data_IF_333763586057
#
_entry.id   IF_333763586057
#
_cell.length_a   1.000
_cell.length_b   1.000
_cell.length_c   1.000
_cell.angle_alpha   90.00
_cell.angle_beta   90.00
_cell.angle_gamma   90.00
#
_symmetry.space_group_name_H-M   'P 1'
#
loop_
_entity.id
_entity.type
_entity.pdbx_description
1 polymer ?
#
# COMPACT_ATOMS: atom_id res chain seq x y z
N UNK A 1 -13.46 33.11 -0.72
CA UNK A 1 -14.31 32.24 0.09
C UNK A 1 -14.70 30.91 -1.46
N UNK A 2 -14.02 30.28 -1.60
CA UNK A 2 -14.19 28.69 -2.21
C UNK A 2 -14.74 27.90 -1.77
N UNK A 3 -16.34 27.76 -1.84
CA UNK A 3 -17.48 26.95 -1.60
C UNK A 3 -16.43 25.34 -2.24
N UNK A 4 -15.81 25.07 -1.45
CA UNK A 4 -15.76 23.49 -2.12
C UNK A 4 -16.64 22.65 -1.49
N UNK A 5 -17.57 21.94 -2.80
CA UNK A 5 -18.98 21.27 -1.99
C UNK A 5 -18.51 19.75 -1.40
N UNK A 6 -19.40 20.24 0.16
CA UNK A 6 -19.02 18.83 0.95
C UNK A 6 -19.67 17.75 0.62
N UNK A 7 -19.98 17.62 -0.53
CA UNK A 7 -20.64 15.72 -0.92
C UNK A 7 -19.93 14.89 -1.61
N UNK A 8 -18.86 14.92 -1.28
CA UNK A 8 -17.81 13.90 -1.37
C UNK A 8 -17.51 12.62 -0.37
N UNK A 9 -18.95 12.57 0.12
CA UNK A 9 -19.02 11.16 0.17
C UNK A 9 -19.41 10.62 -1.04
N UNK A 10 -18.95 9.69 -1.55
CA UNK A 10 -18.97 8.79 -2.67
C UNK A 10 -20.57 8.23 -2.93
N UNK A 11 -21.40 8.64 -3.79
CA UNK A 11 -22.58 8.02 -4.22
C UNK A 11 -23.21 6.92 -3.11
N UNK A 12 -23.63 7.85 -2.11
CA UNK A 12 -24.75 6.97 -1.18
C UNK A 12 -25.84 6.17 -1.50
N UNK A 13 -26.27 7.53 -2.63
CA UNK A 13 -27.14 7.17 -3.31
C UNK A 13 -27.34 6.50 -4.69
N UNK A 14 -28.29 4.96 -4.47
CA UNK A 14 -28.10 4.47 -5.17
C UNK A 14 -27.82 3.99 -6.85
N UNK A 15 -27.10 4.55 -7.41
CA UNK A 15 -26.89 4.44 -8.81
C UNK A 15 -25.41 4.28 -9.01
N UNK A 16 -24.83 3.23 -8.23
CA UNK A 16 -23.75 2.40 -9.37
C UNK A 16 -23.66 1.41 -8.66
N UNK A 17 -24.19 0.54 -9.61
CA UNK A 17 -24.35 -1.34 -9.35
C UNK A 17 -23.18 -1.61 -9.65
N UNK A 18 -22.34 -1.66 -8.50
CA UNK A 18 -21.21 -2.41 -8.38
C UNK A 18 -21.60 -3.18 -7.26
N UNK A 19 -21.73 -4.26 -6.88
CA UNK A 19 -22.12 -5.15 -5.93
C UNK A 19 -20.99 -4.29 -4.70
N UNK A 20 -21.26 -4.33 -3.76
CA UNK A 20 -20.63 -3.48 -2.60
C UNK A 20 -20.23 -4.39 -1.93
N UNK A 21 -18.55 -3.99 -2.22
CA UNK A 21 -17.69 -5.65 -1.69
C UNK A 21 -17.91 -5.70 -0.20
N UNK A 22 -18.01 -6.53 0.49
CA UNK A 22 -17.90 -6.32 2.09
C UNK A 22 -16.33 -6.72 2.53
N UNK A 23 -15.63 -6.00 2.76
CA UNK A 23 -14.34 -5.69 3.40
C UNK A 23 -14.14 -7.31 4.59
N UNK A 24 -13.68 -8.18 4.26
CA UNK A 24 -13.15 -9.13 5.42
C UNK A 24 -11.73 -9.14 4.99
N UNK A 25 -11.14 -9.43 6.64
CA UNK A 25 -9.63 -10.29 6.34
C UNK A 25 -9.93 -11.95 5.99
N UNK A 26 -9.09 -12.27 5.01
CA UNK A 26 -9.09 -13.13 4.46
C UNK A 26 -8.10 -14.02 5.52
N UNK A 27 -8.24 -15.51 6.06
CA UNK A 27 -6.83 -15.95 6.52
C UNK A 27 -6.21 -16.91 5.38
N UNK A 28 -5.25 -16.05 5.28
CA UNK A 28 -4.23 -16.61 4.30
C UNK A 28 -2.90 -17.47 4.39
N UNK A 29 -1.88 -17.96 3.57
CA UNK A 29 -1.11 -18.82 4.18
C UNK A 29 -0.01 -18.84 2.67
N UNK A 30 1.20 -18.72 3.12
CA UNK A 30 2.11 -18.44 1.84
C UNK A 30 2.93 -19.38 2.38
N UNK A 31 3.84 -20.28 1.48
CA UNK A 31 4.98 -21.76 1.45
C UNK A 31 5.76 -20.94 0.83
N UNK A 32 6.91 -20.49 1.72
CA UNK A 32 7.89 -19.48 1.47
C UNK A 32 9.38 -20.70 0.79
N UNK A 33 9.01 -22.10 1.56
CA UNK A 33 10.02 -23.04 1.60
C UNK A 33 11.33 -23.07 0.38
N UNK A 34 10.58 -23.14 -0.92
CA UNK A 34 11.73 -22.93 -2.37
C UNK A 34 11.56 -21.50 -2.79
N UNK A 35 10.96 -20.42 -2.29
CA UNK A 35 11.45 -18.92 -2.85
C UNK A 35 12.64 -18.85 -2.61
N UNK A 36 13.66 -18.19 -4.08
CA UNK A 36 15.18 -17.90 -3.94
C UNK A 36 14.55 -16.07 -3.50
N UNK A 37 16.04 -16.08 -2.96
CA UNK A 37 16.32 -14.39 -3.02
C UNK A 37 16.14 -13.14 -4.25
N UNK A 38 16.14 -13.97 -5.33
CA UNK A 38 15.54 -13.41 -6.46
C UNK A 38 14.88 -13.78 -7.26
N UNK A 39 13.32 -13.72 -6.57
CA UNK A 39 12.03 -14.73 -7.39
C UNK A 39 12.02 -13.93 -8.67
N UNK A 40 12.25 -12.87 -9.19
CA UNK A 40 12.22 -12.72 -10.88
C UNK A 40 13.37 -12.89 -11.32
N UNK A 41 13.66 -14.00 -12.16
CA UNK A 41 14.81 -14.88 -13.08
C UNK A 41 15.79 -14.07 -13.49
N UNK A 42 16.46 -13.92 -13.10
CA UNK A 42 17.79 -12.75 -13.96
C UNK A 42 17.47 -11.57 -13.51
N UNK A 43 16.14 -11.19 -12.47
CA UNK A 43 15.87 -9.43 -12.49
C UNK A 43 15.81 -8.89 -10.79
N UNK A 44 17.44 -8.78 -10.45
CA UNK A 44 17.63 -8.43 -9.71
C UNK A 44 17.13 -6.95 -8.74
N UNK A 45 17.06 -5.82 -9.77
CA UNK A 45 16.03 -4.60 -9.74
C UNK A 45 14.96 -5.12 -10.04
N UNK A 46 14.58 -5.84 -10.68
CA UNK A 46 12.87 -6.01 -10.50
C UNK A 46 12.25 -6.89 -9.11
N UNK A 47 12.89 -7.54 -8.74
CA UNK A 47 13.17 -8.36 -7.15
C UNK A 47 12.97 -7.05 -6.18
N UNK A 48 14.59 -6.55 -6.26
CA UNK A 48 14.65 -5.71 -5.13
C UNK A 48 13.40 -4.38 -5.15
N UNK A 49 12.96 -4.15 -6.33
CA UNK A 49 12.50 -3.01 -6.62
C UNK A 49 10.71 -3.48 -6.19
N UNK A 50 10.26 -4.99 -5.97
CA UNK A 50 8.92 -5.18 -5.15
C UNK A 50 9.42 -5.04 -3.31
N UNK A 51 10.76 -6.27 -3.69
CA UNK A 51 11.32 -5.99 -2.28
C UNK A 51 10.94 -4.87 -1.00
N UNK A 52 11.13 -3.66 -1.54
CA UNK A 52 10.64 -2.21 -0.96
C UNK A 52 9.61 -2.08 -0.33
N UNK A 53 8.47 -3.06 -0.67
CA UNK A 53 7.16 -3.06 -0.53
C UNK A 53 6.79 -3.87 1.55
N UNK A 54 7.93 -4.72 1.36
CA UNK A 54 8.56 -5.55 2.67
C UNK A 54 9.28 -4.93 3.53
N UNK A 55 9.70 -3.47 2.82
CA UNK A 55 10.61 -2.81 4.17
C UNK A 55 9.60 -1.95 4.79
N UNK A 56 8.59 -1.25 4.10
CA UNK A 56 7.43 -0.34 4.21
C UNK A 56 6.43 -0.55 4.82
N UNK A 57 5.63 -1.41 4.41
CA UNK A 57 4.29 -1.87 4.40
C UNK A 57 3.99 -2.42 5.66
N UNK A 58 4.54 -3.13 6.27
CA UNK A 58 4.27 -3.77 7.54
C UNK A 58 4.03 -2.58 8.95
N UNK A 59 5.31 -1.60 8.66
CA UNK A 59 5.36 -0.88 9.71
C UNK A 59 4.27 0.15 9.79
N UNK A 60 3.66 0.50 8.28
CA UNK A 60 2.55 1.56 7.85
C UNK A 60 1.38 1.35 8.16
N UNK A 61 1.53 -0.14 7.48
CA UNK A 61 0.28 -0.98 7.87
C UNK A 61 -0.49 -0.84 9.55
N UNK A 62 0.24 -1.72 10.39
CA UNK A 62 0.52 -1.48 11.62
C UNK A 62 -0.13 0.29 12.18
N UNK A 63 0.35 1.36 11.47
CA UNK A 63 0.12 2.49 11.80
C UNK A 63 -1.25 2.99 11.47
N UNK A 64 -1.46 2.59 10.43
CA UNK A 64 -2.86 2.57 9.58
C UNK A 64 -3.74 1.76 10.66
N UNK A 65 -3.92 0.88 10.67
CA UNK A 65 -4.69 0.12 12.45
C UNK A 65 -4.64 1.42 13.48
N UNK A 66 -3.94 1.19 13.85
CA UNK A 66 -4.01 2.27 14.94
C UNK A 66 -4.22 3.52 14.96
N UNK A 67 -4.67 4.36 13.86
CA UNK A 67 -4.32 5.51 13.57
C UNK A 67 -6.56 5.52 13.17
N UNK A 68 -6.87 4.34 12.75
CA UNK A 68 -8.06 3.86 12.14
C UNK A 68 -9.10 3.34 13.69
N UNK A 69 -7.97 2.40 14.56
CA UNK A 69 -8.74 2.31 15.95
C UNK A 69 -9.29 3.60 16.75
N UNK A 70 -8.24 4.61 16.30
CA UNK A 70 -8.77 6.21 16.85
C UNK A 70 -9.53 7.01 16.47
N UNK A 71 -10.05 6.26 14.73
CA UNK A 71 -11.04 7.47 13.76
C UNK A 71 -12.02 7.11 14.26
N UNK A 72 -12.46 5.67 14.24
CA UNK A 72 -13.62 4.35 14.66
C UNK A 72 -14.51 5.34 15.41
N UNK A 73 -14.13 5.59 16.47
CA UNK A 73 -15.32 6.04 18.10
C UNK A 73 -16.10 6.98 16.91
N UNK A 74 -15.58 7.90 16.18
CA UNK A 74 -15.70 9.55 15.60
C UNK A 74 -16.60 9.04 14.20
N UNK A 75 -16.57 8.22 13.64
CA UNK A 75 -17.64 7.63 12.52
C UNK A 75 -19.05 7.41 12.72
N UNK A 76 -19.59 8.08 12.36
CA UNK A 76 -21.08 8.59 12.42
C UNK A 76 -21.99 7.30 11.27
N UNK A 77 -21.01 7.66 10.38
CA UNK A 77 -21.72 6.73 9.43
C UNK A 77 -21.24 5.18 9.57
N UNK A 78 -22.75 4.26 9.56
CA UNK A 78 -22.88 2.83 9.50
C UNK A 78 -22.02 2.38 8.96
N UNK A 79 -21.94 2.31 7.79
CA UNK A 79 -21.53 1.83 6.58
C UNK A 79 -19.87 1.99 6.60
N UNK A 80 -19.46 3.05 6.19
CA UNK A 80 -18.46 3.56 6.71
C UNK A 80 -17.74 2.73 7.80
N UNK A 81 -18.12 2.60 8.95
CA UNK A 81 -17.92 1.93 10.13
C UNK A 81 -17.41 0.36 9.81
N UNK A 82 -17.97 -0.40 9.12
CA UNK A 82 -18.23 -1.19 9.10
C UNK A 82 -16.89 -1.44 7.91
N UNK A 83 -16.77 -0.57 7.01
CA UNK A 83 -15.70 -0.56 5.71
C UNK A 83 -14.41 -0.60 6.93
N UNK A 84 -14.43 0.80 7.35
CA UNK A 84 -13.00 1.03 8.42
C UNK A 84 -13.01 -0.54 9.13
N UNK A 85 -13.89 -1.70 9.95
CA UNK A 85 -13.53 -2.61 10.65
C UNK A 85 -13.03 -3.52 9.46
N UNK A 86 -13.06 -3.94 8.34
CA UNK A 86 -12.48 -4.93 7.30
C UNK A 86 -11.68 -4.60 7.15
N UNK A 87 -11.45 -2.92 6.85
CA UNK A 87 -10.13 -2.75 6.00
C UNK A 87 -8.81 -2.65 7.63
N UNK A 88 -8.89 -2.33 8.83
CA UNK A 88 -8.35 -2.88 9.91
C UNK A 88 -7.84 -4.38 10.24
N UNK A 89 -8.96 -5.03 9.57
CA UNK A 89 -8.56 -6.58 9.90
C UNK A 89 -7.73 -7.02 8.78
N UNK A 90 -8.14 -6.60 7.52
CA UNK A 90 -7.08 -6.67 6.05
C UNK A 90 -5.85 -6.28 6.40
N UNK A 91 -5.88 -5.02 6.75
CA UNK A 91 -4.00 -4.30 6.65
C UNK A 91 -2.98 -4.90 7.83
N UNK A 92 -3.97 -5.56 8.79
CA UNK A 92 -3.23 -6.68 10.24
C UNK A 92 -2.90 -7.87 9.48
N UNK A 93 -3.42 -8.55 8.43
CA UNK A 93 -2.77 -10.16 7.80
C UNK A 93 -1.91 -9.44 6.73
N UNK A 94 -2.01 -7.99 6.03
CA UNK A 94 -0.80 -8.24 5.30
C UNK A 94 0.32 -7.48 5.70
N UNK A 95 0.24 -7.05 6.94
CA UNK A 95 1.31 -6.92 7.14
C UNK A 95 2.09 -7.92 8.22
N UNK A 96 1.64 -9.25 8.57
CA UNK A 96 1.72 -10.41 9.03
C UNK A 96 2.88 -10.96 7.51
N UNK A 97 1.85 -10.84 6.49
CA UNK A 97 2.29 -11.58 5.37
C UNK A 97 3.65 -10.87 4.90
N UNK A 98 3.89 -9.54 4.76
CA UNK A 98 5.21 -8.58 4.62
C UNK A 98 6.09 -9.40 5.33
N UNK A 99 5.75 -9.37 6.88
CA UNK A 99 6.86 -9.89 7.65
C UNK A 99 7.30 -11.45 7.82
N UNK A 100 6.65 -12.14 7.14
CA UNK A 100 6.88 -13.48 6.91
C UNK A 100 8.10 -13.41 5.82
N UNK A 101 7.72 -12.79 4.47
CA UNK A 101 8.82 -12.67 3.46
C UNK A 101 10.09 -11.89 4.05
N UNK A 102 9.98 -10.87 5.19
CA UNK A 102 10.84 -10.72 5.61
C UNK A 102 11.94 -11.85 6.39
N UNK A 103 11.33 -12.41 7.20
CA UNK A 103 11.89 -13.42 8.06
C UNK A 103 12.34 -14.76 7.16
N UNK A 104 11.68 -15.00 5.84
CA UNK A 104 12.58 -15.66 5.16
C UNK A 104 13.87 -15.38 4.11
N UNK A 105 13.12 -14.27 3.69
CA UNK A 105 14.89 -13.82 3.05
C UNK A 105 15.96 -13.51 4.21
N UNK A 106 16.01 -12.78 5.73
CA UNK A 106 16.76 -13.21 6.42
C UNK A 106 17.43 -14.54 6.62
N UNK A 107 16.49 -15.89 6.81
CA UNK A 107 16.92 -17.14 6.54
C UNK A 107 17.98 -17.20 5.48
N UNK A 108 17.92 -16.85 4.44
CA UNK A 108 18.60 -16.65 3.35
C UNK A 108 19.65 -15.63 2.88
N UNK A 109 19.92 -15.09 4.14
CA UNK A 109 21.01 -14.11 4.43
C UNK A 109 21.14 -12.66 4.10
N UNK A 110 19.71 -12.02 3.72
CA UNK A 110 19.47 -10.69 3.65
C UNK A 110 18.94 -10.21 4.09
N UNK A 111 19.39 -9.72 5.23
CA UNK A 111 18.88 -8.67 6.87
C UNK A 111 18.22 -7.83 6.48
N UNK A 112 16.96 -7.89 6.05
CA UNK A 112 16.15 -6.57 6.25
C UNK A 112 16.21 -5.88 7.84
N UNK A 113 16.44 -6.15 8.77
CA UNK A 113 16.11 -5.30 9.98
C UNK A 113 16.71 -4.24 10.72
N UNK A 114 17.62 -3.78 9.96
CA UNK A 114 18.18 -2.34 10.19
C UNK A 114 17.21 -1.50 9.55
N UNK A 115 17.06 -1.79 8.54
CA UNK A 115 16.06 -0.71 7.81
C UNK A 115 14.27 -0.76 7.79
N UNK A 116 13.97 -2.03 8.22
CA UNK A 116 12.67 -2.35 8.81
C UNK A 116 12.29 -1.56 10.09
N UNK A 117 13.71 -1.56 11.13
CA UNK A 117 13.68 -0.47 12.29
C UNK A 117 13.46 0.10 12.21
N UNK A 118 14.55 0.84 11.60
CA UNK A 118 14.39 2.68 11.17
C UNK A 118 13.14 2.68 10.47
N UNK A 119 11.76 2.34 9.79
CA UNK A 119 10.65 2.60 9.60
C UNK A 119 9.65 2.74 10.42
N UNK A 120 9.55 1.50 11.00
CA UNK A 120 8.94 1.76 13.14
C UNK A 120 9.41 2.42 13.47
N UNK A 121 10.81 3.43 13.65
CA UNK A 121 11.47 4.21 14.38
C UNK A 121 10.49 5.69 14.13
N UNK A 122 10.26 5.48 12.37
CA UNK A 122 10.10 7.22 11.64
C UNK A 122 8.39 7.04 11.58
N UNK A 123 7.80 5.98 11.61
CA UNK A 123 6.53 6.07 12.09
C UNK A 123 6.05 6.30 13.37
N UNK A 124 7.12 5.37 14.75
CA UNK A 124 6.87 5.94 15.84
C UNK A 124 6.95 7.41 16.67
N UNK A 125 8.30 8.03 15.40
CA UNK A 125 8.70 9.59 16.08
C UNK A 125 8.14 10.39 15.21
N UNK A 126 8.05 10.08 14.35
CA UNK A 126 7.43 11.31 13.52
C UNK A 126 5.93 11.81 13.49
N UNK A 127 5.36 10.35 13.16
CA UNK A 127 3.49 10.03 13.03
C UNK A 127 2.95 9.66 14.19
N UNK A 128 3.49 9.35 15.22
CA UNK A 128 2.97 8.69 16.33
C UNK A 128 2.41 9.40 17.39
N UNK A 129 1.62 8.92 18.45
CA UNK A 129 0.66 9.86 19.32
C UNK A 129 1.82 10.92 19.75
N UNK A 130 0.93 11.78 20.45
CA UNK A 130 1.14 12.73 21.31
C UNK A 130 0.35 13.36 22.87
N UNK A 131 0.48 12.12 23.49
CA UNK A 131 -0.54 11.91 25.08
C UNK A 131 0.11 13.68 25.31
N UNK A 132 0.80 14.26 25.40
CA UNK A 132 1.15 14.99 25.79
C UNK A 132 0.51 16.76 25.73
N UNK A 133 -0.04 16.10 24.40
CA UNK A 133 -0.88 17.74 23.79
C UNK A 133 -2.34 17.84 23.77
N UNK A 134 -3.10 18.59 24.44
CA UNK A 134 -4.01 19.20 24.38
C UNK A 134 -4.88 18.44 23.58
N UNK A 135 -6.06 18.12 23.81
CA UNK A 135 -7.13 16.71 23.43
C UNK A 135 -7.29 17.82 21.75
N UNK A 136 -7.96 19.44 21.77
CA UNK A 136 -8.00 19.97 20.70
C UNK A 136 -6.74 19.21 19.65
N UNK A 137 -5.78 19.76 20.09
CA UNK A 137 -4.19 19.02 19.15
C UNK A 137 -4.05 18.02 18.60
N UNK A 138 -4.69 16.55 19.46
CA UNK A 138 -5.00 15.65 19.49
C UNK A 138 -5.64 15.06 18.36
N UNK A 139 -6.68 15.81 18.48
CA UNK A 139 -8.03 15.98 17.00
C UNK A 139 -7.39 16.67 15.98
N UNK A 140 -6.51 17.42 16.57
CA UNK A 140 -6.10 17.97 14.79
C UNK A 140 -4.91 17.26 14.15
N UNK A 141 -4.12 16.72 15.55
CA UNK A 141 -3.17 15.74 15.13
C UNK A 141 -3.10 14.17 14.31
N UNK A 142 -4.83 13.61 14.87
CA UNK A 142 -5.21 12.60 14.25
C UNK A 142 -5.95 12.81 12.65
N UNK A 143 -6.51 14.01 12.54
CA UNK A 143 -6.89 14.35 11.08
C UNK A 143 -5.66 14.41 9.95
N UNK A 144 -4.36 14.86 10.46
CA UNK A 144 -3.12 14.99 10.11
C UNK A 144 -2.91 13.59 9.79
N UNK A 145 -3.10 12.73 10.66
CA UNK A 145 -2.53 11.12 10.15
C UNK A 145 -3.47 10.62 9.34
N UNK A 146 -5.02 10.58 9.36
CA UNK A 146 -5.73 10.40 8.43
C UNK A 146 -5.55 10.87 7.32
N UNK A 147 -5.38 12.01 7.12
CA UNK A 147 -4.73 12.33 5.60
C UNK A 147 -3.53 11.52 5.27
N UNK A 148 -2.57 11.28 6.12
CA UNK A 148 -1.48 10.51 5.57
C UNK A 148 -2.08 9.51 5.15
N UNK A 149 -2.54 7.92 6.10
CA UNK A 149 -3.34 7.42 5.48
C UNK A 149 -4.25 7.20 3.96
N UNK A 150 -4.72 7.86 4.06
CA UNK A 150 -5.62 8.23 2.20
C UNK A 150 -4.40 8.51 1.54
N UNK A 151 -3.47 9.77 1.54
CA UNK A 151 -2.37 9.61 1.23
C UNK A 151 -1.23 8.72 0.82
N UNK A 152 -1.06 7.36 1.34
CA UNK A 152 0.06 6.40 1.32
C UNK A 152 -0.80 5.53 0.48
N UNK A 153 -2.49 5.38 1.20
CA UNK A 153 -3.34 4.31 0.31
C UNK A 153 -3.35 4.67 -1.38
N UNK A 154 -3.59 5.89 -1.34
CA UNK A 154 -3.50 5.94 -3.11
C UNK A 154 -2.40 5.58 -3.92
N UNK A 155 -1.14 5.50 -2.74
CA UNK A 155 0.08 4.92 -4.01
C UNK A 155 -0.54 2.95 -3.95
N UNK A 156 -0.54 2.60 -2.83
CA UNK A 156 -0.73 1.36 -2.43
C UNK A 156 -1.76 0.58 -3.84
N UNK A 157 -3.01 1.35 -3.91
CA UNK A 157 -4.63 1.08 -4.67
C UNK A 157 -3.75 0.85 -6.26
N UNK A 158 -2.89 2.29 -6.62
CA UNK A 158 -1.96 2.24 -7.99
C UNK A 158 -1.27 0.95 -8.13
N UNK A 159 -0.66 0.57 -6.84
CA UNK A 159 0.47 -0.54 -7.14
C UNK A 159 -0.16 -1.79 -6.97
N UNK A 160 -1.30 -2.03 -6.91
CA UNK A 160 -1.90 -2.94 -6.77
C UNK A 160 -2.97 -3.15 -7.67
N UNK A 161 -3.53 -2.40 -8.24
CA UNK A 161 -3.85 -2.23 -9.81
C UNK A 161 -3.08 -2.60 -10.63
N UNK A 162 -1.54 -2.14 -10.73
CA UNK A 162 -0.51 -2.59 -11.21
C UNK A 162 -0.35 -3.51 -11.34
N UNK A 163 0.09 -4.61 -10.29
CA UNK A 163 0.18 -5.85 -9.91
C UNK A 163 -0.78 -7.06 -10.33
N UNK A 164 -1.29 -6.70 -10.41
CA UNK A 164 -3.22 -7.37 -10.98
C UNK A 164 -3.19 -7.75 -12.71
N UNK A 165 -2.57 -6.60 -12.82
CA UNK A 165 -2.45 -6.40 -14.36
C UNK A 165 -0.86 -6.77 -14.76
N UNK A 166 -0.35 -7.17 -14.99
CA UNK A 166 1.34 -7.36 -14.76
C UNK A 166 1.87 -8.96 -15.36
N UNK A 167 1.04 -9.44 -16.81
CA UNK A 167 1.51 -10.27 -17.65
C UNK A 167 2.97 -11.04 -17.67
N UNK A 168 3.58 -9.53 -18.02
CA UNK A 168 5.01 -9.60 -17.79
C UNK A 168 5.57 -10.55 -16.81
N UNK A 169 5.17 -10.28 -15.59
CA UNK A 169 5.76 -11.05 -14.37
C UNK A 169 5.47 -12.82 -14.60
N UNK A 170 4.58 -13.31 -15.16
CA UNK A 170 3.99 -14.07 -15.15
C UNK A 170 4.91 -14.91 -16.68
N UNK A 171 5.19 -14.51 -17.82
CA UNK A 171 5.90 -14.81 -18.88
C UNK A 171 7.38 -14.86 -18.62
N UNK A 172 7.57 -13.63 -17.70
CA UNK A 172 9.14 -14.26 -17.03
C UNK A 172 9.76 -15.47 -16.11
N UNK A 173 8.56 -15.70 -15.84
CA UNK A 173 8.76 -17.38 -14.81
C UNK A 173 9.28 -16.64 -13.20
N UNK A 174 8.06 -15.22 -12.69
CA UNK A 174 8.18 -14.61 -11.61
C UNK A 174 7.94 -15.56 -10.36
N UNK A 175 8.45 -16.57 -9.18
CA UNK A 175 8.26 -17.21 -8.28
C UNK A 175 6.06 -17.23 -8.01
N UNK A 176 5.46 -18.52 -7.90
CA UNK A 176 4.00 -18.07 -8.35
C UNK A 176 3.77 -18.06 -6.77
N UNK A 177 4.74 -18.15 -5.74
CA UNK A 177 4.46 -18.14 -3.88
C UNK A 177 4.66 -16.54 -3.83
N UNK A 178 5.66 -15.81 -4.46
CA UNK A 178 5.48 -13.87 -4.51
C UNK A 178 4.56 -13.68 -5.41
N UNK A 179 4.02 -14.19 -6.64
CA UNK A 179 3.02 -12.94 -7.38
C UNK A 179 1.65 -13.47 -6.55
N UNK A 180 1.44 -14.71 -6.00
CA UNK A 180 0.35 -14.75 -5.20
C UNK A 180 -0.13 -14.08 -4.16
N UNK A 181 1.28 -13.65 -3.09
CA UNK A 181 1.06 -12.63 -2.19
C UNK A 181 1.24 -11.04 -2.77
N UNK A 182 1.97 -10.61 -3.47
CA UNK A 182 1.84 -9.73 -4.14
C UNK A 182 0.27 -9.38 -4.86
N UNK A 183 -0.08 -10.06 -5.64
CA UNK A 183 -1.62 -9.87 -6.20
C UNK A 183 -2.43 -9.99 -5.10
N UNK A 184 -2.77 -11.16 -3.80
CA UNK A 184 -3.74 -10.86 -3.31
C UNK A 184 -3.63 -9.63 -2.44
N UNK A 185 -2.66 -9.04 -1.76
CA UNK A 185 -2.34 -7.90 -1.38
C UNK A 185 -2.80 -6.72 -2.16
N UNK A 186 -2.30 -6.71 -3.85
CA UNK A 186 -2.73 -5.85 -4.42
C UNK A 186 -4.34 -5.90 -4.56
N UNK A 187 -4.80 -7.24 -4.64
CA UNK A 187 -5.93 -6.87 -4.59
C UNK A 187 -7.13 -6.43 -3.88
N UNK A 188 -6.23 -6.59 -2.35
CA UNK A 188 -7.51 -5.83 -1.08
C UNK A 188 -7.14 -4.65 -1.08
N UNK A 189 -5.98 -3.85 -1.74
CA UNK A 189 -5.67 -2.77 -1.75
C UNK A 189 -6.74 -1.47 -2.17
N UNK A 190 -7.22 -2.61 -3.57
CA UNK A 190 -8.19 -2.17 -4.88
C UNK A 190 -9.43 -2.40 -3.74
N UNK A 191 -9.79 -3.19 -3.11
CA UNK A 191 -10.93 -3.43 -2.55
C UNK A 191 -11.13 -2.68 -1.78
N UNK A 192 -10.34 -1.81 -1.16
CA UNK A 192 -10.55 -0.60 0.26
C UNK A 192 -10.25 1.30 -0.11
N UNK A 193 -9.38 0.84 -1.53
CA UNK A 193 -8.57 1.92 -1.94
C UNK A 193 -9.59 3.31 -1.81
N UNK A 194 -10.70 3.56 -1.35
CA UNK A 194 -11.76 4.42 -1.09
C UNK A 194 -11.46 4.78 0.61
N UNK A 195 -11.88 3.43 1.34
CA UNK A 195 -12.33 3.56 2.66
C UNK A 195 -10.99 4.80 3.62
N UNK A 196 -9.87 5.25 3.39
CA UNK A 196 -8.86 6.07 4.17
C UNK A 196 -9.74 7.44 3.55
N UNK A 197 -10.10 7.54 2.05
CA UNK A 197 -10.23 9.07 1.76
C UNK A 197 -11.37 9.22 2.70
N UNK A 198 -12.69 8.21 2.41
CA UNK A 198 -13.80 8.23 2.94
C UNK A 198 -13.96 8.93 4.27
N UNK A 199 -13.13 8.00 5.16
CA UNK A 199 -12.67 8.85 6.73
C UNK A 199 -12.31 9.72 6.63
N UNK A 200 -11.01 10.24 5.91
CA UNK A 200 -10.66 11.85 5.56
C UNK A 200 -12.10 12.65 5.40
N UNK A 201 -13.08 12.52 4.56
CA UNK A 201 -13.91 13.51 4.22
C UNK A 201 -15.10 13.60 5.27
N UNK A 202 -15.22 12.59 5.80
CA UNK A 202 -16.48 12.17 6.80
C UNK A 202 -16.32 12.82 8.17
N UNK A 203 -14.45 12.94 8.79
CA UNK A 203 -14.46 13.67 9.54
C UNK A 203 -13.73 15.39 9.25
N UNK A 204 -14.41 15.67 7.87
CA UNK A 204 -13.99 16.73 7.62
C UNK A 204 -12.13 17.61 7.88
N UNK A 205 -11.23 16.89 7.14
CA UNK A 205 -10.39 17.12 7.31
C UNK A 205 -9.74 18.31 6.17
N UNK A 206 -10.49 18.56 5.15
CA UNK A 206 -10.10 19.29 4.80
C UNK A 206 -9.46 19.43 2.81
N UNK A 207 -9.82 19.99 2.31
CA UNK A 207 -9.04 19.51 1.18
C UNK A 207 -7.29 20.33 1.00
N UNK A 208 -7.34 21.28 1.52
CA UNK A 208 -6.24 21.87 2.00
C UNK A 208 -4.70 20.98 2.71
N UNK A 209 -5.75 20.28 3.70
CA UNK A 209 -4.83 18.94 4.37
C UNK A 209 -4.67 17.96 3.44
N UNK A 210 -5.34 17.39 2.65
CA UNK A 210 -5.13 16.35 1.46
C UNK A 210 -4.07 16.77 0.73
N UNK A 211 -4.11 17.82 -0.35
CA UNK A 211 -2.99 18.38 -0.98
C UNK A 211 -2.03 18.58 -0.12
N UNK A 212 -1.33 19.30 0.73
CA UNK A 212 -0.27 19.27 1.06
C UNK A 212 0.01 17.87 1.78
N UNK A 213 -0.71 17.30 2.45
CA UNK A 213 -0.12 15.59 2.67
C UNK A 213 0.47 15.04 1.64
N UNK A 214 -0.64 15.32 0.20
CA UNK A 214 0.06 14.58 -1.07
C UNK A 214 1.31 14.85 -0.96
N UNK A 215 1.88 16.54 -1.16
CA UNK A 215 2.99 17.06 -1.65
C UNK A 215 4.40 16.59 -0.48
N UNK A 216 4.13 16.07 0.57
CA UNK A 216 5.02 15.87 1.40
C UNK A 216 4.69 14.36 1.56
N UNK A 217 3.90 13.61 0.89
CA UNK A 217 4.16 12.43 0.85
C UNK A 217 4.81 11.78 -0.19
N UNK A 218 4.58 11.86 -1.47
CA UNK A 218 4.85 12.30 -2.66
C UNK A 218 6.64 12.07 -3.06
N UNK A 219 7.44 13.13 -2.53
CA UNK A 219 8.78 13.20 -2.50
C UNK A 219 9.38 12.03 -1.54
N UNK A 220 8.50 11.95 -0.09
CA UNK A 220 9.14 11.06 0.85
C UNK A 220 8.77 9.24 0.64
N UNK A 221 7.79 9.27 -0.44
CA UNK A 221 8.09 7.48 -1.11
C UNK A 221 8.92 7.36 -2.01
N UNK A 222 9.36 8.64 -2.42
CA UNK A 222 9.94 8.61 -3.67
C UNK A 222 11.68 8.03 -3.03
N UNK A 223 12.13 9.19 -1.86
CA UNK A 223 13.25 9.20 -1.20
C UNK A 223 13.38 7.49 -0.67
N UNK A 224 12.27 7.00 0.15
CA UNK A 224 12.36 5.58 0.55
C UNK A 224 12.69 4.40 -0.35
N UNK A 225 11.74 4.65 -0.95
CA UNK A 225 12.15 4.22 -2.11
C UNK A 225 13.08 3.59 -3.29
N UNK A 226 13.89 4.91 -3.41
CA UNK A 226 15.49 4.72 -3.75
C UNK A 226 16.33 4.15 -2.63
N UNK A 227 16.23 4.74 -1.66
CA UNK A 227 16.81 4.27 0.42
C UNK A 227 16.83 2.80 0.51
N UNK A 228 15.38 2.31 -0.03
CA UNK A 228 15.14 0.96 -0.01
C UNK A 228 15.65 -0.15 -0.89
N UNK A 229 15.77 0.50 -2.57
CA UNK A 229 16.28 -0.57 -3.24
C UNK A 229 17.54 -0.82 -2.93
N UNK A 230 18.91 0.62 -2.92
CA UNK A 230 19.76 0.52 -2.96
C UNK A 230 20.43 -0.14 -1.38
N UNK A 231 19.52 0.00 -0.19
CA UNK A 231 19.72 -0.56 0.57
C UNK A 231 19.50 -1.96 0.44
N UNK A 232 18.34 -2.60 -0.56
CA UNK A 232 18.43 -4.04 -0.93
C UNK A 232 19.45 -4.84 -1.29
N UNK A 233 20.22 -4.16 -2.74
CA UNK A 233 21.60 -4.37 -3.43
C UNK A 233 22.80 -4.36 -2.30
N UNK A 234 22.72 -3.49 -1.37
CA UNK A 234 23.79 -3.62 -0.48
C UNK A 234 23.78 -4.75 0.57
N UNK A 235 22.47 -5.44 0.71
CA UNK A 235 22.58 -6.58 1.86
C UNK A 235 22.42 -8.00 1.05
N UNK A 236 22.49 -7.72 -0.26
CA UNK A 236 21.79 -8.62 -1.04
C UNK A 236 23.36 -9.61 -1.17
N UNK A 237 23.71 -11.22 -0.81
CA UNK A 237 24.57 -11.98 -0.83
C UNK A 237 24.99 -12.38 -2.32
N UNK A 238 23.92 -12.30 -3.27
CA UNK A 238 23.87 -13.19 -4.70
C UNK A 238 24.68 -12.19 -5.79
N UNK A 239 24.54 -10.45 -5.18
CA UNK A 239 24.80 -9.78 -6.07
C UNK A 239 26.86 -9.20 -5.70
N UNK A 240 27.57 -9.19 -7.01
CA UNK A 240 28.77 -8.75 -6.57
C UNK A 240 29.17 -7.42 -5.96
N UNK A 241 29.81 -7.42 -4.87
CA UNK A 241 29.87 -6.04 -4.11
C UNK A 241 30.59 -5.06 -4.76
N UNK A 242 29.25 -3.63 -3.93
CA UNK A 242 29.05 -2.21 -4.81
C UNK A 242 28.53 -2.46 -6.08
N UNK A 243 27.67 -3.23 -6.58
CA UNK A 243 27.20 -3.57 -7.42
C UNK A 243 25.67 -1.31 -6.60
N UNK A 244 25.10 -1.11 -7.91
CA UNK A 244 24.10 -0.50 -7.36
C UNK A 244 22.91 -0.34 -8.39
N UNK A 245 21.73 -0.08 -8.03
CA UNK A 245 20.53 0.24 -8.67
C UNK A 245 20.76 1.22 -9.66
N UNK A 246 20.77 1.58 -11.26
CA UNK A 246 21.12 2.88 -11.69
C UNK A 246 19.35 3.25 -12.17
N UNK A 247 18.86 4.60 -12.41
CA UNK A 247 17.89 4.88 -13.32
C UNK A 247 17.56 4.14 -14.50
N UNK A 248 18.56 3.38 -15.43
CA UNK A 248 18.39 3.09 -16.63
C UNK A 248 18.05 1.30 -16.68
N UNK A 249 18.15 1.05 -15.18
CA UNK A 249 17.42 -0.13 -15.16
C UNK A 249 16.07 -0.26 -14.62
N UNK A 250 15.46 0.95 -13.74
CA UNK A 250 14.19 1.35 -13.59
C UNK A 250 13.35 0.84 -15.05
N UNK A 251 14.13 2.11 -15.89
CA UNK A 251 13.60 2.28 -17.38
C UNK A 251 13.16 1.42 -17.94
N UNK A 252 14.06 0.13 -18.29
CA UNK A 252 14.25 -1.25 -18.50
C UNK A 252 13.11 -2.15 -18.38
N UNK A 253 13.28 -2.13 -16.98
CA UNK A 253 12.47 -3.32 -16.29
C UNK A 253 10.81 -2.65 -17.04
N UNK A 254 10.60 -1.38 -16.84
CA UNK A 254 9.18 -0.93 -17.06
C UNK A 254 8.68 -1.30 -18.43
N UNK A 255 9.99 -0.89 -19.55
CA UNK A 255 9.30 -0.85 -20.86
C UNK A 255 9.18 -2.27 -21.02
N UNK A 256 9.59 -3.46 -20.19
CA UNK A 256 9.41 -4.59 -20.57
C UNK A 256 7.98 -5.35 -19.78
N UNK A 257 7.31 -3.95 -19.01
CA UNK A 257 5.99 -4.08 -17.84
C UNK A 257 6.39 -5.06 -16.37
N UNK A 258 7.55 -5.57 -15.81
CA UNK A 258 8.46 -5.56 -14.94
C UNK A 258 8.08 -4.79 -13.64
N UNK A 259 7.77 -3.57 -13.56
CA UNK A 259 7.69 -2.61 -12.81
C UNK A 259 6.44 -1.82 -13.47
N UNK A 260 6.39 -0.68 -12.69
CA UNK A 260 5.41 0.24 -12.81
C UNK A 260 6.23 1.39 -13.81
N UNK A 261 6.31 2.09 -15.20
CA UNK A 261 6.49 2.82 -15.84
C UNK A 261 5.89 4.28 -14.87
N UNK A 262 7.58 5.28 -14.11
CA UNK A 262 6.93 6.52 -14.45
C UNK A 262 5.76 7.30 -14.69
N UNK A 263 5.94 6.87 -16.14
CA UNK A 263 4.95 7.74 -17.26
C UNK A 263 3.37 7.49 -16.69
N UNK A 264 3.23 5.99 -16.41
CA UNK A 264 2.06 5.89 -16.02
C UNK A 264 1.97 6.27 -14.50
N UNK A 265 2.45 6.25 -13.56
CA UNK A 265 2.12 6.20 -12.69
C UNK A 265 2.11 8.14 -12.08
N UNK A 266 2.91 9.10 -12.96
CA UNK A 266 2.22 10.40 -12.71
C UNK A 266 1.09 10.84 -13.14
N UNK A 267 0.54 10.53 -14.22
CA UNK A 267 -1.08 10.45 -14.03
C UNK A 267 -1.97 10.27 -12.68
N UNK A 268 -1.70 8.86 -12.78
CA UNK A 268 -2.25 8.49 -11.13
C UNK A 268 -2.29 9.38 -9.91
N UNK A 269 -0.77 9.58 -9.65
CA UNK A 269 -0.82 10.32 -8.83
C UNK A 269 -1.48 12.09 -8.96
N UNK A 270 -1.42 12.31 -10.16
CA UNK A 270 -1.62 13.36 -10.36
C UNK A 270 -3.64 13.63 -9.95
N UNK A 271 -4.26 12.68 -10.46
CA UNK A 271 -5.27 12.58 -10.22
C UNK A 271 -6.39 13.29 -8.71
N UNK A 272 -5.24 12.74 -7.39
CA UNK A 272 -5.20 12.82 -6.48
C UNK A 272 -5.70 14.38 -5.91
N UNK A 273 -4.90 15.53 -6.89
CA UNK A 273 -4.77 16.80 -6.42
C UNK A 273 -6.41 17.53 -7.44
N UNK A 274 -7.00 16.86 -8.18
CA UNK A 274 -8.33 17.27 -8.73
C UNK A 274 -9.91 17.65 -7.28
N UNK A 275 -10.04 19.07 -7.67
CA UNK A 275 -11.21 18.68 -6.23
C UNK A 275 -12.19 17.69 -6.06
N UNK A 276 -12.42 17.06 -7.66
CA UNK A 276 -13.96 16.20 -7.67
C UNK A 276 -13.56 14.83 -7.69
N UNK A 277 -12.10 14.82 -7.32
CA UNK A 277 -11.31 13.04 -7.19
C UNK A 277 -11.87 11.86 -6.29
N UNK A 278 -12.58 10.95 -6.32
CA UNK A 278 -12.37 9.69 -5.41
C UNK A 278 -11.93 8.72 -5.93
N UNK A 279 -10.86 8.05 -4.52
CA UNK A 279 -10.21 6.99 -5.17
C UNK A 279 -11.04 6.20 -5.82
N UNK A 280 -12.66 5.54 -5.81
CA UNK A 280 -13.34 5.14 -6.21
C UNK A 280 -13.57 4.98 -7.94
N UNK A 281 -12.90 6.55 -8.56
CA UNK A 281 -12.71 6.49 -9.93
C UNK A 281 -11.91 5.95 -10.00
N UNK A 282 -10.84 5.20 -9.78
CA UNK A 282 -9.76 4.20 -10.40
C UNK A 282 -10.13 2.94 -10.50
N UNK A 283 -9.55 2.13 -11.45
CA UNK A 283 -10.43 0.95 -12.12
C UNK A 283 -10.08 -0.35 -10.99
N UNK A 284 -9.87 -1.15 -11.48
CA UNK A 284 -9.34 -2.61 -10.91
C UNK A 284 -10.27 -3.76 -9.74
N UNK A 285 -11.72 -3.01 -9.34
CA UNK A 285 -12.12 -3.68 -8.54
C UNK A 285 -12.62 -5.12 -9.12
N UNK A 286 -13.52 -5.31 -10.31
CA UNK A 286 -14.07 -6.12 -10.75
C UNK A 286 -12.47 -7.39 -11.07
N UNK A 287 -11.59 -6.63 -11.21
CA UNK A 287 -9.94 -7.90 -11.23
C UNK A 287 -9.47 -8.10 -10.21
N UNK A 288 -9.86 -7.62 -9.17
CA UNK A 288 -9.44 -7.70 -7.32
C UNK A 288 -10.40 -8.87 -6.62
N UNK A 289 -11.93 -8.60 -7.41
CA UNK A 289 -12.51 -9.46 -7.23
C UNK A 289 -12.21 -11.16 -7.54
N UNK A 290 -12.26 -11.01 -9.04
CA UNK A 290 -11.99 -12.19 -9.61
C UNK A 290 -10.54 -13.04 -9.36
N UNK A 291 -9.64 -11.71 -9.26
CA UNK A 291 -7.91 -12.48 -8.64
C UNK A 291 -8.31 -13.24 -7.09
N UNK A 292 -8.97 -12.61 -6.06
CA UNK A 292 -9.30 -13.01 -5.35
C UNK A 292 -9.57 -14.49 -4.76
N UNK A 293 -10.82 -14.69 -6.06
CA UNK A 293 -11.54 -15.92 -6.02
C UNK A 293 -10.38 -16.82 -6.36
N UNK A 294 -9.55 -16.55 -7.05
CA UNK A 294 -8.84 -17.82 -7.40
C UNK A 294 -7.12 -17.85 -6.94
N UNK A 295 -6.91 -16.91 -5.79
CA UNK A 295 -5.46 -16.80 -5.39
C UNK A 295 -5.71 -17.97 -4.48
N UNK A 296 -4.25 -19.14 -5.00
CA UNK A 296 -4.20 -20.11 -3.93
C UNK A 296 -4.32 -19.55 -1.94
N UNK A 297 -3.37 -18.81 -1.77
CA UNK A 297 -2.98 -18.53 -0.41
C UNK A 297 -4.86 -18.12 0.44
N UNK A 298 -5.66 -17.08 -0.74
CA UNK A 298 -7.00 -16.53 -0.26
C UNK A 298 -7.72 -17.97 0.21
N UNK A 299 -7.56 -19.52 -0.87
CA UNK A 299 -8.42 -20.38 -0.99
C UNK A 299 -8.13 -21.48 0.06
N UNK A 300 -6.60 -21.33 0.81
CA UNK A 300 -5.95 -22.36 1.14
C UNK A 300 -6.56 -22.70 2.77
N UNK A 301 -7.54 -22.01 3.31
CA UNK A 301 -8.24 -21.81 4.60
C UNK A 301 -9.37 -22.38 4.72
N UNK A 302 -9.97 -22.15 3.79
CA UNK A 302 -11.75 -22.94 3.67
C UNK A 302 -11.52 -24.84 3.21
#
# INVERSE_FOLDING_TARGET
MLSVDDTAAGPHDGSLDHERIVLQARDVGFDWSDLPVHYVPGEPFVTHFCNVLHLLLPAGEEFFVEVFKQALPLIKDDQLRLDVQGFIGQEATHSQAHAGVVDHLAARGVDMSPFTAQIKWLFAKLVGDRPHWSERRQQRWLLERVALVAAVEHYTAILGEWVLDSPALDAIGAHPAMLDMLRWHGAEEVEHKAVAFDVMKHLQAGYLRQVRTQLAVTPLMLWLWIRGLRFMYKVDPELPAGTKPRWRDWFIAARRGLVPSPFEFLPAIASYYRPGFHPAQLGGVEKAVNYLAVSPAARATH
#
